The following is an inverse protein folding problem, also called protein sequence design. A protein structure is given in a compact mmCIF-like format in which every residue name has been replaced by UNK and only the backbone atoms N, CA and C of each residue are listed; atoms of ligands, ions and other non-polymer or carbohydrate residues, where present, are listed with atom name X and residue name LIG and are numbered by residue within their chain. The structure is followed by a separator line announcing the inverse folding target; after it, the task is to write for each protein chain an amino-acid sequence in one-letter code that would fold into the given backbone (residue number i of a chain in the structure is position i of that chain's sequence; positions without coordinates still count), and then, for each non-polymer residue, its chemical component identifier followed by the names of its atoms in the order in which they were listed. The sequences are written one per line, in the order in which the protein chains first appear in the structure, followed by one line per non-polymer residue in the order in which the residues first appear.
data_IF_351257726217
#
_entry.id   IF_351257726217
#
_cell.length_a   1.000
_cell.length_b   1.000
_cell.length_c   1.000
_cell.angle_alpha   90.00
_cell.angle_beta   90.00
_cell.angle_gamma   90.00
#
_symmetry.space_group_name_H-M   'P 1'
#
loop_
_entity.id
_entity.type
_entity.pdbx_description
1 polymer ?
#
# COMPACT_ATOMS: atom_id res chain seq x y z
N UNK A 1 -0.99 -1.80 -16.79
CA UNK A 1 -0.56 -0.02 -15.85
C UNK A 1 0.91 -1.30 -15.01
N UNK A 2 2.13 -0.17 -14.90
CA UNK A 2 3.58 -1.26 -14.59
C UNK A 2 3.32 -1.88 -13.27
N UNK A 3 1.96 -1.57 -12.32
CA UNK A 3 1.64 -2.65 -10.64
C UNK A 3 1.14 -3.91 -11.27
N UNK A 4 0.06 -3.74 -12.28
CA UNK A 4 -0.87 -4.82 -12.81
C UNK A 4 0.32 -6.25 -13.25
N UNK A 5 1.26 -4.96 -14.17
CA UNK A 5 2.30 -5.77 -15.13
C UNK A 5 3.22 -6.80 -13.88
N UNK A 6 4.12 -6.03 -12.94
CA UNK A 6 4.47 -6.60 -12.06
C UNK A 6 3.82 -7.70 -10.90
N UNK A 7 2.89 -7.26 -10.89
CA UNK A 7 1.98 -8.28 -10.19
C UNK A 7 2.05 -9.54 -10.78
N UNK A 8 1.32 -9.34 -11.92
CA UNK A 8 1.06 -10.80 -12.57
C UNK A 8 2.26 -11.54 -13.20
N UNK A 9 3.33 -11.08 -13.08
CA UNK A 9 4.58 -11.43 -13.59
C UNK A 9 5.46 -12.33 -11.80
N UNK A 10 4.68 -11.91 -10.58
CA UNK A 10 5.72 -12.28 -9.47
C UNK A 10 4.68 -13.18 -8.93
N UNK A 11 5.27 -14.97 -8.67
CA UNK A 11 4.54 -15.91 -8.60
C UNK A 11 4.39 -15.93 -7.14
N UNK A 12 5.02 -14.88 -6.35
CA UNK A 12 5.05 -14.89 -4.93
C UNK A 12 3.83 -13.81 -3.98
N UNK A 13 3.33 -13.26 -5.23
CA UNK A 13 2.32 -12.33 -5.20
C UNK A 13 0.79 -12.56 -6.18
N UNK A 14 -0.32 -13.78 -5.51
CA UNK A 14 -1.42 -13.84 -5.96
C UNK A 14 -2.68 -12.42 -5.55
N UNK A 15 -3.01 -12.14 -6.51
CA UNK A 15 -4.67 -11.41 -6.36
C UNK A 15 -5.50 -11.51 -5.54
N UNK A 16 -5.88 -10.77 -4.59
CA UNK A 16 -6.97 -11.27 -4.13
C UNK A 16 -8.54 -11.37 -4.77
N UNK A 17 -9.15 -12.96 -4.73
CA UNK A 17 -10.04 -13.31 -5.32
C UNK A 17 -10.91 -12.00 -5.95
N UNK A 18 -11.76 -11.53 -7.00
CA UNK A 18 -12.40 -10.59 -7.38
C UNK A 18 -11.34 -9.56 -7.85
N UNK A 19 -10.25 -9.50 -7.58
CA UNK A 19 -8.89 -8.08 -7.87
C UNK A 19 -9.12 -7.95 -9.16
N UNK A 20 -9.44 -7.53 -9.38
CA UNK A 20 -8.09 -6.95 -11.12
C UNK A 20 -7.83 -5.70 -11.52
N UNK A 21 -6.81 -5.71 -12.32
CA UNK A 21 -6.26 -4.87 -13.08
C UNK A 21 -6.02 -3.45 -12.14
N UNK A 22 -5.23 -3.23 -11.25
CA UNK A 22 -4.45 -2.62 -9.49
C UNK A 22 -3.80 -1.98 -10.75
N UNK A 23 -3.98 -0.65 -9.97
CA UNK A 23 -2.94 0.37 -10.92
C UNK A 23 -2.83 1.69 -9.33
N UNK A 24 -1.10 1.95 -9.36
CA UNK A 24 -1.04 2.96 -8.67
C UNK A 24 -0.81 4.25 -9.20
N UNK A 25 -1.69 5.26 -9.48
CA UNK A 25 -1.29 6.54 -9.70
C UNK A 25 -0.64 7.31 -8.41
N UNK A 26 0.78 8.12 -9.17
CA UNK A 26 1.78 8.90 -8.05
C UNK A 26 1.29 9.89 -8.16
N UNK A 27 0.95 11.23 -7.13
CA UNK A 27 0.65 12.40 -7.54
C UNK A 27 1.07 12.82 -6.48
N UNK A 28 1.68 14.12 -6.76
CA UNK A 28 2.32 14.89 -5.43
C UNK A 28 0.69 15.49 -3.99
N UNK A 29 1.01 15.34 -3.10
CA UNK A 29 1.51 14.60 -2.50
C UNK A 29 0.86 12.84 -2.00
N UNK A 30 -0.48 12.73 -2.69
CA UNK A 30 -1.28 12.05 -2.66
C UNK A 30 -1.32 10.85 -4.04
N UNK A 31 -1.36 9.96 -3.45
CA UNK A 31 -1.15 8.76 -4.05
C UNK A 31 -2.80 8.04 -4.27
N UNK A 32 -3.32 7.93 -5.33
CA UNK A 32 -4.43 6.70 -5.48
C UNK A 32 -4.17 5.42 -6.20
N UNK A 33 -4.73 4.50 -5.27
CA UNK A 33 -5.05 2.94 -5.80
C UNK A 33 -6.32 2.62 -6.69
N UNK A 34 -5.92 2.41 -7.80
CA UNK A 34 -7.28 1.79 -8.33
C UNK A 34 -7.55 0.39 -8.54
N UNK A 35 -8.66 -0.73 -8.48
CA UNK A 35 -8.40 -1.68 -9.43
C UNK A 35 -9.93 -1.71 -9.63
N UNK A 36 -10.36 -2.87 -10.13
CA UNK A 36 -11.83 -3.24 -10.85
C UNK A 36 -11.84 -4.92 -9.38
N UNK A 37 -13.06 -3.99 -8.81
CA UNK A 37 -13.54 -5.70 -7.92
C UNK A 37 -15.23 -6.38 -8.51
N UNK A 38 -14.49 -7.38 -9.28
CA UNK A 38 -15.49 -8.42 -9.65
C UNK A 38 -15.93 -9.54 -8.49
N UNK A 39 -17.44 -9.86 -8.34
CA UNK A 39 -18.23 -10.64 -7.61
C UNK A 39 -19.01 -11.24 -8.16
N UNK A 40 -19.51 -11.96 -7.81
CA UNK A 40 -20.67 -12.89 -9.03
C UNK A 40 -21.96 -11.86 -8.80
N UNK A 41 -22.08 -10.81 -7.99
CA UNK A 41 -23.43 -10.52 -8.33
C UNK A 41 -23.13 -8.60 -8.53
N UNK A 42 -21.58 -8.10 -8.68
CA UNK A 42 -21.61 -7.26 -9.12
C UNK A 42 -19.82 -6.72 -9.38
N UNK A 43 -19.85 -5.86 -10.60
CA UNK A 43 -19.04 -5.69 -11.12
C UNK A 43 -18.35 -4.12 -10.65
N UNK A 44 -17.65 -3.39 -9.59
CA UNK A 44 -17.08 -2.33 -9.42
C UNK A 44 -15.65 -1.19 -9.25
N UNK A 45 -15.46 -0.40 -10.14
CA UNK A 45 -14.17 0.18 -10.29
C UNK A 45 -13.80 0.47 -8.34
N UNK A 46 -13.09 0.47 -7.84
CA UNK A 46 -12.47 1.10 -6.45
C UNK A 46 -11.65 1.88 -6.73
N UNK A 47 -11.50 3.38 -5.98
CA UNK A 47 -10.11 4.12 -5.87
C UNK A 47 -10.20 4.00 -4.55
N UNK A 48 -8.99 4.16 -4.16
CA UNK A 48 -8.85 4.40 -2.57
C UNK A 48 -7.76 5.56 -2.48
N UNK A 49 -7.73 6.74 -1.99
CA UNK A 49 -7.04 7.62 -1.77
C UNK A 49 -6.27 7.54 -0.57
N UNK A 50 -4.81 7.39 -0.76
CA UNK A 50 -3.79 7.89 0.20
C UNK A 50 -2.90 8.63 -0.16
N UNK A 51 -2.57 8.57 1.16
CA UNK A 51 -0.54 9.36 1.44
C UNK A 51 0.12 8.70 2.14
N UNK A 52 1.25 8.48 1.59
CA UNK A 52 2.74 7.86 2.26
C UNK A 52 3.71 8.64 2.12
N UNK A 53 4.42 8.50 3.73
CA UNK A 53 5.81 8.80 3.92
C UNK A 53 6.07 8.13 4.86
N UNK A 54 7.84 8.33 5.29
CA UNK A 54 8.28 7.88 5.88
C UNK A 54 8.38 8.71 7.22
N UNK A 55 7.70 7.48 8.48
CA UNK A 55 7.60 7.47 9.67
C UNK A 55 9.13 8.14 10.21
N UNK A 56 8.98 8.88 11.65
CA UNK A 56 9.98 9.30 12.44
C UNK A 56 11.30 7.81 12.57
N UNK A 57 11.05 6.75 13.02
CA UNK A 57 11.09 5.05 12.96
C UNK A 57 11.99 4.77 11.68
N UNK A 58 12.96 4.48 11.62
CA UNK A 58 13.51 3.70 10.48
C UNK A 58 12.85 3.01 10.07
N UNK A 59 13.14 3.03 8.76
CA UNK A 59 12.25 1.93 7.97
C UNK A 59 10.45 1.39 8.00
N UNK A 60 10.56 2.41 8.61
CA UNK A 60 8.42 2.78 8.59
C UNK A 60 7.91 3.69 8.18
N UNK A 61 7.07 3.46 7.32
CA UNK A 61 5.86 4.46 6.41
C UNK A 61 4.60 4.36 7.38
N UNK A 62 4.12 5.54 6.88
CA UNK A 62 2.96 5.62 7.41
C UNK A 62 1.47 5.94 6.09
N UNK A 63 0.51 4.88 6.33
CA UNK A 63 -0.19 5.27 4.86
C UNK A 63 -1.50 5.98 5.89
N UNK A 64 -1.69 7.09 5.35
CA UNK A 64 -2.68 7.91 5.47
C UNK A 64 -4.03 7.21 4.59
N UNK A 65 -5.20 6.52 5.24
CA UNK A 65 -6.32 6.77 4.72
C UNK A 65 -7.15 7.71 3.74
N UNK A 66 -7.29 8.28 2.72
CA UNK A 66 -8.14 9.87 2.72
C UNK A 66 -9.39 9.38 2.34
N UNK A 67 -9.75 8.53 1.53
CA UNK A 67 -11.27 8.00 1.02
C UNK A 67 -11.51 6.63 -0.02
N UNK A 68 -12.41 6.53 0.12
CA UNK A 68 -12.72 5.31 -0.83
C UNK A 68 -13.29 5.09 -1.57
N UNK A 69 -13.83 5.06 -2.67
CA UNK A 69 -14.97 5.05 -3.46
C UNK A 69 -15.34 3.88 -4.28
N UNK A 70 -16.77 3.58 -4.06
CA UNK A 70 -16.93 2.28 -5.77
C UNK A 70 -17.55 3.16 -6.96
N UNK A 71 -17.06 3.53 -7.68
CA UNK A 71 -17.63 4.47 -8.87
C UNK A 71 -17.44 5.57 -8.51
N UNK A 72 -18.52 6.48 -8.50
CA UNK A 72 -18.87 7.49 -7.60
C UNK A 72 -19.47 7.35 -6.20
N UNK A 73 -19.26 5.96 -5.70
CA UNK A 73 -20.23 6.16 -4.29
C UNK A 73 -18.87 6.14 -3.48
N UNK A 74 -19.21 7.09 -2.49
CA UNK A 74 -18.18 6.85 -1.17
C UNK A 74 -18.27 6.02 -0.69
N UNK A 75 -17.51 5.16 0.47
CA UNK A 75 -17.97 4.17 0.71
C UNK A 75 -17.27 4.33 2.29
N UNK A 76 -18.31 3.99 3.34
CA UNK A 76 -17.51 4.07 4.61
C UNK A 76 -16.12 3.18 5.04
N UNK A 77 -14.81 4.09 5.22
CA UNK A 77 -13.57 3.46 5.23
C UNK A 77 -13.70 2.61 6.46
N UNK A 78 -14.53 3.18 7.32
CA UNK A 78 -14.54 2.17 8.77
C UNK A 78 -14.81 0.86 8.72
N UNK A 79 -15.25 0.46 7.43
CA UNK A 79 -16.28 -0.78 6.97
C UNK A 79 -14.90 -1.74 6.25
N UNK A 80 -13.99 -1.21 5.95
CA UNK A 80 -12.84 -2.01 5.40
C UNK A 80 -11.55 -2.25 5.99
N UNK A 81 -11.52 -1.55 7.06
CA UNK A 81 -10.64 -1.46 8.60
C UNK A 81 -10.01 -2.98 8.63
N UNK A 82 -11.31 -3.58 9.09
CA UNK A 82 -10.43 -5.05 9.70
C UNK A 82 -10.48 -6.19 8.49
N UNK A 83 -10.61 -5.95 7.41
CA UNK A 83 -10.20 -6.60 6.15
C UNK A 83 -8.90 -6.58 6.20
N UNK A 84 -8.25 -4.92 5.88
CA UNK A 84 -7.29 -4.82 5.49
C UNK A 84 -6.28 -5.26 6.39
N UNK A 85 -6.59 -5.09 7.99
CA UNK A 85 -5.93 -6.13 8.89
C UNK A 85 -5.62 -7.33 8.75
N UNK A 86 -7.18 -8.25 8.52
CA UNK A 86 -6.91 -9.41 8.03
C UNK A 86 -5.80 -9.44 6.96
N UNK A 87 -5.95 -8.96 5.89
CA UNK A 87 -4.88 -9.20 4.47
C UNK A 87 -3.67 -9.39 5.10
N UNK A 88 -3.17 -7.90 5.99
CA UNK A 88 -1.60 -7.46 6.02
C UNK A 88 -1.29 -8.61 7.21
N UNK A 89 -2.05 -9.52 8.03
CA UNK A 89 -1.72 -10.63 8.79
C UNK A 89 -1.48 -11.67 8.18
N UNK A 90 -2.35 -12.07 6.77
CA UNK A 90 -2.19 -12.71 6.42
C UNK A 90 -1.13 -13.37 5.30
N UNK A 91 -0.37 -11.79 4.87
CA UNK A 91 1.06 -11.65 4.25
C UNK A 91 2.09 -11.36 5.53
N UNK A 92 2.06 -11.41 6.16
CA UNK A 92 3.33 -11.57 7.15
C UNK A 92 3.55 -9.88 7.31
N UNK A 93 3.01 -9.62 6.74
CA UNK A 93 3.36 -7.75 6.28
C UNK A 93 3.09 -7.12 8.57
N UNK A 94 4.64 -6.63 8.88
CA UNK A 94 4.12 -5.74 9.86
C UNK A 94 3.15 -4.81 9.78
N UNK A 95 2.47 -5.07 10.59
CA UNK A 95 1.09 -3.63 10.17
C UNK A 95 0.04 -3.43 11.46
N UNK A 96 0.44 -1.71 11.68
CA UNK A 96 -0.38 -1.36 13.18
C UNK A 96 -1.52 -0.32 12.96
N UNK A 97 -2.51 -0.05 13.29
CA UNK A 97 -3.02 1.39 13.03
C UNK A 97 -2.15 2.10 14.16
N UNK A 98 -2.15 3.56 13.46
CA UNK A 98 -1.43 4.49 14.30
C UNK A 98 -2.41 4.95 15.54
N UNK A 99 -2.01 4.44 16.85
CA UNK A 99 -3.06 5.53 17.94
C UNK A 99 -3.55 7.03 17.54
N UNK A 100 -4.54 6.98 18.24
CA UNK A 100 -5.16 8.56 18.28
C UNK A 100 -5.52 9.10 16.60
N UNK A 101 -5.96 8.05 15.57
CA UNK A 101 -5.97 8.10 14.25
C UNK A 101 -7.38 7.86 14.02
N UNK A 102 -8.29 7.15 14.76
CA UNK A 102 -9.50 5.94 14.26
C UNK A 102 -9.28 5.32 13.14
N UNK A 103 -7.97 4.70 13.38
CA UNK A 103 -7.59 4.06 12.10
C UNK A 103 -7.11 4.48 11.05
N UNK A 104 -7.32 5.72 10.67
CA UNK A 104 -7.30 6.16 9.37
C UNK A 104 -5.42 6.12 8.91
N UNK A 105 -4.72 6.13 9.57
CA UNK A 105 -3.40 5.86 9.56
C UNK A 105 -2.50 4.38 10.02
N UNK A 106 -2.41 4.13 8.75
CA UNK A 106 -1.51 2.89 9.27
C UNK A 106 0.07 2.78 9.25
N UNK A 107 0.75 2.22 9.94
CA UNK A 107 2.28 2.08 9.96
C UNK A 107 2.59 0.49 9.40
N UNK A 108 3.23 0.39 8.62
CA UNK A 108 3.70 -0.61 7.99
C UNK A 108 5.13 -0.44 7.84
N UNK A 109 5.92 -1.75 8.56
CA UNK A 109 7.55 -2.14 8.67
C UNK A 109 7.98 -2.52 7.21
N UNK A 110 8.77 -1.43 6.66
CA UNK A 110 9.80 -2.24 6.03
C UNK A 110 10.70 -3.25 6.45
N UNK A 111 11.05 -4.48 5.70
CA UNK A 111 12.17 -5.71 5.96
C UNK A 111 13.13 -4.80 5.98
N UNK A 112 14.59 -4.39 7.18
CA UNK A 112 15.86 -4.06 7.20
C UNK A 112 16.55 -4.67 6.20
N UNK A 113 16.76 -6.51 6.51
CA UNK A 113 17.31 -7.77 5.64
C UNK A 113 16.54 -7.50 4.54
N UNK A 114 17.57 -7.18 3.49
CA UNK A 114 17.45 -7.63 1.81
C UNK A 114 18.90 -8.48 1.92
N UNK A 115 18.61 -9.77 0.95
CA UNK A 115 19.80 -10.40 0.56
C UNK A 115 20.29 -9.70 -0.64
N UNK A 116 21.26 -8.54 -0.90
CA UNK A 116 21.66 -8.20 -2.36
C UNK A 116 22.86 -9.14 -2.69
N UNK A 117 23.28 -10.19 -2.58
CA UNK A 117 24.25 -10.77 -2.38
C UNK A 117 25.24 -11.21 -1.55
N UNK A 118 24.87 -10.60 -0.18
CA UNK A 118 24.94 -10.87 1.23
C UNK A 118 24.49 -10.74 1.96
N UNK A 119 23.40 -11.10 3.03
CA UNK A 119 23.00 -9.86 4.80
C UNK A 119 23.36 -8.55 4.22
N UNK A 120 22.19 -7.73 4.38
CA UNK A 120 23.05 -6.51 4.34
C UNK A 120 21.74 -5.53 5.51
N UNK A 121 21.75 -4.94 5.95
CA UNK A 121 20.89 -4.23 6.88
C UNK A 121 20.96 -2.85 6.04
N UNK A 122 19.29 -2.21 5.45
CA UNK A 122 19.20 -1.15 4.76
C UNK A 122 18.51 -0.50 5.80
N UNK A 123 19.04 0.71 5.87
CA UNK A 123 18.23 1.93 6.57
C UNK A 123 17.81 2.87 5.60
N UNK A 124 15.81 3.43 5.10
CA UNK A 124 15.65 3.79 4.14
C UNK A 124 15.42 5.11 5.07
N UNK A 125 16.50 6.24 4.81
CA UNK A 125 16.37 7.17 5.21
C UNK A 125 15.46 8.32 4.92
N UNK A 126 15.20 8.19 3.35
CA UNK A 126 14.14 8.96 2.90
C UNK A 126 12.77 8.37 1.73
N UNK A 127 11.73 8.80 1.60
CA UNK A 127 10.91 8.71 0.79
C UNK A 127 9.81 9.67 -0.01
N UNK A 128 10.15 10.05 -0.99
CA UNK A 128 9.86 11.21 -1.98
C UNK A 128 8.89 10.60 -3.18
N UNK A 129 7.59 11.07 -3.38
CA UNK A 129 6.64 10.92 -4.04
C UNK A 129 7.01 11.89 -4.91
N UNK A 130 7.29 11.33 -6.59
CA UNK A 130 7.01 12.46 -7.50
C UNK A 130 6.33 12.02 -8.62
N UNK A 131 6.06 12.74 -9.20
CA UNK A 131 4.85 12.53 -10.50
C UNK A 131 5.50 11.64 -11.29
N UNK A 132 4.83 10.23 -10.81
CA UNK A 132 4.93 8.69 -11.97
C UNK A 132 5.71 8.33 -10.95
N UNK A 133 6.71 9.01 -10.00
CA UNK A 133 8.05 7.90 -9.67
C UNK A 133 8.10 8.62 -8.00
N UNK A 134 8.94 7.17 -7.53
CA UNK A 134 8.88 7.12 -6.27
C UNK A 134 10.73 7.07 -6.35
N UNK A 135 11.26 7.88 -5.41
CA UNK A 135 12.50 8.20 -4.95
C UNK A 135 12.84 7.65 -3.76
N UNK A 136 13.77 6.29 -3.22
CA UNK A 136 14.08 6.09 -1.71
C UNK A 136 15.27 6.15 -1.98
N UNK A 137 15.95 6.86 -0.51
CA UNK A 137 17.19 6.95 -0.40
C UNK A 137 17.53 6.01 1.00
N UNK A 138 18.86 5.24 0.72
CA UNK A 138 19.01 4.15 1.51
C UNK A 138 20.32 4.37 2.15
N UNK A 139 20.29 4.58 3.52
CA UNK A 139 21.64 3.89 3.75
C UNK A 139 22.03 2.42 3.90
N UNK A 140 23.77 2.15 3.87
CA UNK A 140 24.31 0.75 3.94
C UNK A 140 24.91 0.46 4.99
N UNK A 141 24.82 -0.37 6.12
CA UNK A 141 26.05 -0.64 6.55
C UNK A 141 26.76 -1.61 6.28
#
# INVERSE_FOLDING_TARGET
GWLATQLNGNPHVSLPDGIRNPRILIDQPQQTLYFTLERSRFTSAISIQLTIKLAEQPNTIEIKLSSLHAGNLPIRIKRVFDEIESAMARSGVDFKWKPGTDRTVAIVRIPTVVRIKRERELDITSLEFLKEKVRVQVAID
#
